data_IF_987488020354
#
_entry.id   IF_987488020354
#
_cell.length_a   1.000
_cell.length_b   1.000
_cell.length_c   1.000
_cell.angle_alpha   90.00
_cell.angle_beta   90.00
_cell.angle_gamma   90.00
#
_symmetry.space_group_name_H-M   'P 1'
#
loop_
_entity.id
_entity.type
_entity.pdbx_description
1 polymer ?
#
# COMPACT_ATOMS: atom_id res chain seq x y z
N UNK A 1 -8.44 -19.27 17.13
CA UNK A 1 -8.46 -19.17 18.24
C UNK A 1 -7.27 -18.98 19.19
N UNK A 2 -6.12 -18.09 18.81
CA UNK A 2 -5.20 -18.21 19.21
C UNK A 2 -4.58 -16.91 20.20
N UNK A 3 -5.47 -15.54 19.79
CA UNK A 3 -4.81 -14.78 20.62
C UNK A 3 -5.53 -14.71 21.96
N UNK A 4 -6.45 -15.51 22.26
CA UNK A 4 -6.87 -15.27 23.92
C UNK A 4 -6.23 -16.84 24.27
N UNK A 5 -5.58 -17.67 23.50
CA UNK A 5 -4.54 -18.88 24.55
C UNK A 5 -3.21 -18.50 24.27
N UNK A 6 -2.42 -17.75 23.89
CA UNK A 6 -1.31 -17.26 24.07
C UNK A 6 -1.21 -15.82 23.89
N UNK A 7 -1.48 -15.49 25.64
CA UNK A 7 -1.12 -13.74 25.64
C UNK A 7 0.22 -13.25 26.05
N UNK A 8 0.86 -14.39 26.34
CA UNK A 8 2.68 -14.32 26.18
C UNK A 8 3.41 -13.69 25.00
N UNK A 9 2.65 -13.97 23.79
CA UNK A 9 2.93 -13.13 22.54
C UNK A 9 3.02 -11.80 22.42
N UNK A 10 2.34 -11.36 23.21
CA UNK A 10 2.08 -9.87 23.14
C UNK A 10 3.23 -9.03 23.50
N UNK A 11 3.24 -9.52 24.89
CA UNK A 11 4.42 -8.94 25.76
C UNK A 11 5.62 -9.36 25.29
N UNK A 12 5.90 -10.57 24.97
CA UNK A 12 7.54 -11.19 24.46
C UNK A 12 7.62 -9.83 23.44
N UNK A 13 6.48 -9.33 22.10
CA UNK A 13 6.90 -9.01 21.38
C UNK A 13 6.52 -7.25 21.19
N UNK A 14 6.52 -6.68 22.59
CA UNK A 14 6.59 -5.66 23.48
C UNK A 14 7.71 -5.49 24.29
N UNK A 15 8.62 -6.52 24.34
CA UNK A 15 9.83 -6.45 24.80
C UNK A 15 10.95 -6.31 23.75
N UNK A 16 10.86 -7.05 22.53
CA UNK A 16 11.57 -7.52 21.57
C UNK A 16 12.28 -5.85 21.23
N UNK A 17 13.81 -5.92 21.10
CA UNK A 17 14.56 -4.58 20.02
C UNK A 17 13.70 -4.35 19.15
N UNK A 18 13.93 -2.98 18.69
CA UNK A 18 13.64 -2.26 17.20
C UNK A 18 14.71 -2.17 16.53
N UNK A 19 13.75 -3.07 15.21
CA UNK A 19 14.32 -3.74 14.36
C UNK A 19 15.36 -2.50 13.51
N UNK A 20 16.35 -3.20 13.13
CA UNK A 20 17.46 -2.11 12.57
C UNK A 20 16.77 -2.03 11.30
N UNK A 21 17.37 -0.63 10.30
CA UNK A 21 16.71 0.21 8.94
C UNK A 21 17.86 -0.11 8.35
N UNK A 22 18.08 -0.34 7.38
CA UNK A 22 18.86 -0.10 5.79
C UNK A 22 18.50 1.11 5.35
N UNK A 23 19.59 2.07 5.31
CA UNK A 23 19.59 3.24 4.62
C UNK A 23 20.54 3.64 3.98
N UNK A 24 20.00 3.25 2.75
CA UNK A 24 20.93 3.71 1.46
C UNK A 24 23.00 2.98 2.18
N UNK A 25 22.43 1.16 2.47
CA UNK A 25 23.52 0.53 2.73
C UNK A 25 24.15 1.19 3.99
N UNK A 26 23.57 1.71 4.72
CA UNK A 26 24.07 1.76 6.03
C UNK A 26 22.85 1.05 6.79
N UNK A 27 23.15 -0.01 7.70
CA UNK A 27 22.59 -0.57 8.53
C UNK A 27 22.15 0.45 10.14
N UNK A 28 21.57 1.72 10.53
CA UNK A 28 20.96 2.15 11.25
C UNK A 28 20.44 1.45 12.23
N UNK A 29 21.06 1.58 13.49
CA UNK A 29 20.69 1.10 14.53
C UNK A 29 19.41 1.40 14.87
N UNK A 30 18.08 0.34 15.55
CA UNK A 30 17.00 0.47 15.81
C UNK A 30 16.76 1.52 16.95
N UNK A 31 16.24 2.34 16.85
CA UNK A 31 15.92 3.56 17.19
C UNK A 31 14.51 3.76 17.77
N UNK A 32 13.46 3.92 18.48
CA UNK A 32 12.21 4.63 18.68
C UNK A 32 11.75 5.57 17.84
N UNK A 33 12.64 6.68 17.54
CA UNK A 33 12.54 7.67 16.48
C UNK A 33 12.49 6.76 14.87
N UNK A 34 13.57 6.20 14.80
CA UNK A 34 13.90 5.14 13.55
C UNK A 34 12.49 4.93 13.19
N UNK A 35 12.45 3.58 14.25
CA UNK A 35 10.96 2.86 13.67
C UNK A 35 9.85 3.86 13.98
N UNK A 36 9.00 4.74 14.46
CA UNK A 36 8.31 5.43 14.34
C UNK A 36 7.91 5.92 13.05
N UNK A 37 9.14 7.16 12.55
CA UNK A 37 9.55 7.55 11.22
C UNK A 37 9.20 6.41 9.95
N UNK A 38 9.68 5.75 9.85
CA UNK A 38 9.34 4.22 9.03
C UNK A 38 8.50 3.59 9.44
N UNK A 39 7.84 3.26 10.73
CA UNK A 39 6.49 3.01 10.73
C UNK A 39 5.14 3.81 9.97
N UNK A 40 5.68 5.40 10.10
CA UNK A 40 4.65 6.23 10.00
C UNK A 40 4.54 6.32 8.14
N UNK A 41 5.93 6.39 7.73
CA UNK A 41 6.29 6.37 6.35
C UNK A 41 5.31 5.56 5.77
N UNK A 42 5.46 3.89 5.99
CA UNK A 42 4.86 3.15 5.43
C UNK A 42 3.31 2.93 5.57
N UNK A 43 2.83 3.58 6.47
CA UNK A 43 1.04 4.10 6.88
C UNK A 43 1.05 4.83 6.08
N UNK A 44 1.70 5.65 5.73
CA UNK A 44 0.75 6.94 5.19
C UNK A 44 0.40 6.57 3.35
N UNK A 45 1.00 5.09 3.25
CA UNK A 45 0.52 4.56 1.87
C UNK A 45 -0.88 4.38 1.84
N UNK A 46 -1.88 4.12 2.85
CA UNK A 46 -3.03 3.55 3.25
C UNK A 46 -4.07 4.75 3.46
N UNK A 47 -3.04 6.20 2.99
CA UNK A 47 -4.21 7.41 3.35
C UNK A 47 -4.30 8.21 1.74
N UNK A 48 -3.44 7.30 1.01
CA UNK A 48 -3.65 7.99 -0.54
C UNK A 48 -5.06 8.01 -1.32
N UNK A 49 -6.33 7.15 -0.50
CA UNK A 49 -6.99 6.90 -1.29
C UNK A 49 -8.27 8.38 -1.38
N UNK A 50 -7.88 8.77 -0.16
CA UNK A 50 -8.57 10.32 0.00
C UNK A 50 -8.26 11.36 -1.01
N UNK A 51 -7.01 11.14 -1.84
CA UNK A 51 -7.22 11.87 -2.86
C UNK A 51 -7.89 11.64 -4.03
N UNK A 52 -7.53 10.64 -4.31
CA UNK A 52 -8.34 9.49 -5.45
C UNK A 52 -10.10 10.09 -5.36
N UNK A 53 -10.64 9.67 -4.16
CA UNK A 53 -11.87 10.40 -3.77
C UNK A 53 -12.07 11.95 -4.45
N UNK A 54 -11.42 12.73 -3.94
CA UNK A 54 -11.45 13.94 -4.53
C UNK A 54 -11.35 14.45 -6.12
N UNK A 55 -10.68 13.15 -7.19
CA UNK A 55 -10.36 13.08 -8.42
C UNK A 55 -11.58 12.96 -9.18
N UNK A 56 -12.90 11.99 -8.30
CA UNK A 56 -14.34 11.18 -8.72
C UNK A 56 -15.43 12.38 -8.10
N UNK A 57 -15.06 13.46 -7.64
CA UNK A 57 -16.19 14.05 -7.00
C UNK A 57 -17.10 14.86 -8.17
N UNK A 58 -16.83 14.64 -9.17
CA UNK A 58 -17.97 15.15 -10.21
C UNK A 58 -18.83 14.33 -10.58
N UNK A 59 -18.25 12.88 -10.19
CA UNK A 59 -19.27 11.96 -10.50
C UNK A 59 -19.97 11.40 -9.32
N UNK A 60 -20.10 12.02 -8.37
CA UNK A 60 -20.56 11.58 -6.83
C UNK A 60 -21.61 12.33 -6.89
N UNK A 61 -23.07 12.11 -6.41
CA UNK A 61 -24.11 12.59 -5.97
C UNK A 61 -24.12 13.46 -5.07
N UNK A 62 -24.99 14.50 -4.87
CA UNK A 62 -24.60 15.78 -4.40
C UNK A 62 -24.72 15.66 -3.28
N UNK A 63 -23.70 16.71 -2.30
CA UNK A 63 -23.72 15.73 -0.62
C UNK A 63 -23.14 14.69 0.07
N UNK A 64 -22.52 13.48 -1.01
CA UNK A 64 -22.02 12.54 -0.68
C UNK A 64 -20.78 12.57 -0.38
N UNK A 65 -19.75 13.66 -0.81
CA UNK A 65 -18.51 13.60 -0.67
C UNK A 65 -18.18 13.40 0.37
N UNK A 66 -18.53 14.40 1.22
CA UNK A 66 -18.08 14.63 2.94
C UNK A 66 -18.89 13.70 3.56
N UNK A 67 -19.80 12.57 3.15
CA UNK A 67 -19.78 11.77 3.83
C UNK A 67 -18.77 10.56 3.85
N UNK A 68 -18.50 10.21 2.36
CA UNK A 68 -17.44 9.59 1.61
C UNK A 68 -16.35 9.28 2.78
N UNK A 69 -15.69 10.92 2.99
CA UNK A 69 -14.18 11.49 3.85
C UNK A 69 -14.84 11.10 4.90
N UNK A 70 -15.52 11.35 5.56
CA UNK A 70 -15.90 11.17 7.29
C UNK A 70 -15.78 9.86 7.46
N UNK A 71 -16.58 9.00 6.77
CA UNK A 71 -16.90 7.20 6.14
C UNK A 71 -15.02 6.53 6.73
N UNK A 72 -14.56 6.87 5.19
CA UNK A 72 -13.51 6.77 5.21
C UNK A 72 -12.25 6.94 6.04
N UNK A 73 -12.33 7.93 6.47
CA UNK A 73 -11.45 8.69 7.87
C UNK A 73 -11.73 7.42 8.75
N UNK A 74 -12.97 7.35 9.49
CA UNK A 74 -13.67 5.93 10.83
C UNK A 74 -12.75 4.94 10.11
N UNK A 75 -12.76 4.60 8.85
CA UNK A 75 -12.61 3.27 8.71
C UNK A 75 -10.97 2.98 8.52
N UNK A 76 -10.60 3.91 7.71
CA UNK A 76 -9.03 3.93 7.88
C UNK A 76 -8.56 3.94 8.98
N UNK A 77 -8.70 4.83 10.19
CA UNK A 77 -8.23 4.93 11.43
C UNK A 77 -8.63 3.46 12.26
N UNK A 78 -10.09 3.14 12.61
CA UNK A 78 -10.17 1.62 12.97
C UNK A 78 -9.80 0.44 12.69
N UNK A 79 -9.70 0.28 11.39
CA UNK A 79 -8.93 -0.69 10.58
C UNK A 79 -7.62 -0.74 10.47
N UNK A 80 -6.75 -0.14 10.41
CA UNK A 80 -5.06 -0.01 10.52
C UNK A 80 -5.26 -0.09 12.57
N UNK A 81 -5.58 0.55 13.40
CA UNK A 81 -5.84 0.23 14.70
C UNK A 81 -6.01 -1.46 14.83
N UNK A 82 -7.48 -1.86 14.19
CA UNK A 82 -7.78 -3.03 15.13
C UNK A 82 -6.17 -3.88 14.34
N UNK A 83 -6.17 -3.76 13.28
CA UNK A 83 -5.08 -4.92 12.03
C UNK A 83 -3.84 -5.15 13.36
N UNK A 84 -2.91 -3.93 13.41
CA UNK A 84 -1.86 -3.37 14.00
C UNK A 84 -2.05 -3.88 15.68
N UNK A 85 -2.85 -3.76 16.33
CA UNK A 85 -3.03 -4.88 17.51
C UNK A 85 -3.11 -6.40 17.48
N UNK A 86 -3.84 -6.62 16.23
CA UNK A 86 -4.01 -8.01 16.21
C UNK A 86 -2.91 -8.37 15.59
N UNK A 87 -1.77 -7.93 14.95
CA UNK A 87 -0.91 -8.80 14.08
C UNK A 87 -0.03 -8.76 14.97
N UNK A 88 0.17 -8.08 16.47
CA UNK A 88 1.18 -7.92 17.41
C UNK A 88 0.88 -8.96 18.76
N UNK A 89 -0.69 -9.37 18.63
CA UNK A 89 -1.12 -10.11 19.70
C UNK A 89 -0.82 -11.69 18.78
N UNK A 90 -1.43 -11.94 17.86
CA UNK A 90 -1.17 -13.32 17.05
C UNK A 90 -0.20 -13.52 16.81
N UNK A 91 0.83 -12.65 15.98
CA UNK A 91 2.05 -13.12 15.14
C UNK A 91 3.17 -12.75 15.79
N UNK A 92 4.87 -14.10 16.60
CA UNK A 92 5.47 -13.19 16.72
C UNK A 92 6.39 -12.81 15.43
N UNK A 93 7.28 -11.14 16.76
CA UNK A 93 8.14 -10.78 15.14
C UNK A 93 8.96 -11.25 15.15
N UNK A 94 9.62 -11.98 15.73
CA UNK A 94 10.95 -12.56 15.41
C UNK A 94 10.54 -14.09 15.37
N UNK A 95 11.26 -15.34 13.82
CA UNK A 95 11.44 -16.71 13.98
C UNK A 95 11.03 -17.12 13.12
N UNK A 96 10.84 -18.29 12.06
CA UNK A 96 10.04 -18.83 11.27
C UNK A 96 8.31 -18.48 11.24
N UNK A 97 7.82 -18.04 10.54
CA UNK A 97 6.54 -17.56 10.30
C UNK A 97 6.58 -16.18 11.21
N UNK A 98 7.11 -15.44 11.67
CA UNK A 98 6.95 -14.21 11.90
C UNK A 98 6.61 -13.39 11.50
N UNK A 99 6.17 -12.14 11.77
CA UNK A 99 6.20 -11.09 11.18
C UNK A 99 7.09 -10.30 10.47
N UNK A 100 8.48 -10.53 10.46
CA UNK A 100 9.82 -10.73 9.96
C UNK A 100 9.76 -10.82 8.80
N UNK A 101 9.97 -12.07 9.01
CA UNK A 101 9.55 -13.03 7.61
C UNK A 101 8.58 -13.33 6.72
N UNK A 102 7.59 -12.94 7.33
CA UNK A 102 6.89 -13.27 5.96
C UNK A 102 5.78 -11.81 6.22
N UNK A 103 6.64 -10.40 5.80
CA UNK A 103 6.58 -9.02 5.89
C UNK A 103 5.44 -8.85 4.67
N UNK A 104 5.59 -9.56 3.31
CA UNK A 104 5.09 -9.43 2.02
C UNK A 104 3.19 -9.68 2.57
N UNK A 105 3.18 -10.92 3.44
CA UNK A 105 2.12 -11.80 3.15
C UNK A 105 1.37 -11.64 4.79
N UNK A 106 1.73 -10.90 5.59
CA UNK A 106 1.43 -10.46 7.11
C UNK A 106 -0.55 -11.07 7.60
N UNK A 107 -1.16 -10.72 6.44
CA UNK A 107 -2.53 -10.21 6.96
C UNK A 107 -2.68 -12.25 6.29
N UNK A 108 -2.16 -12.53 5.69
CA UNK A 108 -2.78 -14.11 5.11
C UNK A 108 -2.04 -15.17 6.22
N UNK A 109 -0.90 -15.08 6.88
CA UNK A 109 -0.12 -15.29 7.60
C UNK A 109 -0.56 -15.28 9.37
N UNK A 110 -1.66 -14.00 8.97
CA UNK A 110 -2.03 -14.14 10.59
C UNK A 110 -3.70 -14.79 10.39
N UNK A 111 -4.45 -14.81 9.17
CA UNK A 111 -5.22 -15.74 8.75
C UNK A 111 -5.65 -16.98 9.27
N UNK A 112 -4.12 -17.17 8.70
CA UNK A 112 -3.99 -18.94 9.03
C UNK A 112 -3.54 -19.57 10.00
N UNK A 113 -3.00 -18.32 10.93
CA UNK A 113 -2.84 -18.74 12.12
C UNK A 113 -4.05 -18.52 13.36
N UNK A 114 -5.21 -17.88 12.68
CA UNK A 114 -6.19 -17.94 13.70
C UNK A 114 -7.16 -18.66 13.30
N UNK A 115 -7.31 -19.00 11.97
CA UNK A 115 -8.39 -19.81 11.43
C UNK A 115 -8.38 -21.28 10.01
N UNK A 116 -6.48 -21.31 10.40
CA UNK A 116 -6.22 -22.22 9.36
C UNK A 116 -6.53 -21.77 7.29
N UNK A 117 -5.54 -22.78 6.88
CA UNK A 117 -5.45 -22.40 5.64
C UNK A 117 -6.81 -21.98 4.68
N UNK A 118 -8.16 -22.45 5.16
CA UNK A 118 -9.11 -21.50 4.33
C UNK A 118 -9.25 -20.01 4.58
N UNK A 119 -8.93 -19.61 5.78
CA UNK A 119 -8.92 -17.96 6.16
C UNK A 119 -7.79 -17.28 4.88
N UNK A 120 -6.80 -17.93 5.42
CA UNK A 120 -5.58 -17.29 4.17
C UNK A 120 -5.66 -17.43 3.03
N UNK A 121 -6.19 -18.86 2.18
CA UNK A 121 -6.89 -18.32 0.97
C UNK A 121 -7.92 -17.28 1.01
N UNK A 122 -8.91 -16.81 1.60
CA UNK A 122 -9.92 -15.91 1.20
C UNK A 122 -9.13 -14.71 1.64
N UNK A 123 -8.24 -14.23 2.48
CA UNK A 123 -7.54 -13.04 2.57
C UNK A 123 -7.04 -12.95 1.50
N UNK A 124 -5.98 -14.05 0.72
CA UNK A 124 -5.12 -13.87 -0.27
C UNK A 124 -6.02 -13.78 -0.90
N UNK A 125 -7.22 -14.15 -1.70
CA UNK A 125 -7.74 -13.85 -3.11
C UNK A 125 -8.69 -12.12 -2.96
N UNK A 126 -8.86 -11.61 -1.61
CA UNK A 126 -9.38 -10.21 -1.39
C UNK A 126 -8.85 -9.27 -1.08
N UNK A 127 -7.22 -9.67 -0.93
CA UNK A 127 -6.07 -8.39 -1.25
C UNK A 127 -5.87 -8.43 -2.41
N UNK A 128 -5.62 -9.91 -3.59
CA UNK A 128 -5.80 -9.30 -5.05
C UNK A 128 -6.42 -8.71 -5.55
N UNK A 129 -7.87 -9.16 -5.35
CA UNK A 129 -9.00 -7.93 -5.64
C UNK A 129 -9.23 -6.46 -5.32
N UNK A 130 -8.62 -6.32 -4.10
CA UNK A 130 -8.72 -4.90 -3.39
C UNK A 130 -7.72 -4.07 -4.52
N UNK A 131 -6.15 -4.97 -4.51
CA UNK A 131 -5.16 -4.12 -5.50
C UNK A 131 -5.04 -4.14 -6.68
N UNK A 132 -5.64 -5.37 -7.25
CA UNK A 132 -6.23 -4.88 -8.67
C UNK A 132 -7.19 -3.66 -8.67
N UNK A 133 -8.17 -3.70 -8.15
CA UNK A 133 -9.13 -1.83 -8.21
C UNK A 133 -8.03 -0.77 -7.80
N UNK A 134 -7.90 -1.04 -7.26
CA UNK A 134 -6.69 0.03 -6.45
C UNK A 134 -5.60 0.54 -7.86
N UNK A 135 -5.06 -0.52 -8.78
CA UNK A 135 -4.50 -0.47 -10.42
C UNK A 135 -5.62 0.24 -10.76
N UNK A 136 -6.05 -0.36 -11.03
CA UNK A 136 -7.25 0.33 -12.24
C UNK A 136 -8.02 1.43 -11.87
N UNK A 137 -8.24 1.99 -10.63
CA UNK A 137 -8.48 3.48 -10.40
C UNK A 137 -7.74 4.09 -10.73
N UNK A 138 -6.17 4.10 -10.52
CA UNK A 138 -4.98 4.69 -10.50
C UNK A 138 -5.05 4.74 -11.80
N UNK A 139 -5.56 3.93 -12.80
CA UNK A 139 -5.36 4.13 -14.63
C UNK A 139 -6.30 4.83 -15.21
N UNK A 140 -7.61 4.99 -14.36
CA UNK A 140 -8.65 5.99 -14.84
C UNK A 140 -8.82 7.30 -14.46
N UNK A 141 -8.35 7.78 -12.80
CA UNK A 141 -7.76 8.88 -12.24
C UNK A 141 -6.68 9.61 -13.26
N UNK A 142 -4.97 9.24 -13.49
CA UNK A 142 -4.36 9.63 -14.42
C UNK A 142 -4.62 9.86 -15.70
N UNK A 143 -6.00 9.15 -16.30
CA UNK A 143 -6.09 9.86 -17.62
C UNK A 143 -7.08 11.34 -17.60
N UNK A 144 -8.01 10.95 -16.54
CA UNK A 144 -8.71 12.21 -15.88
C UNK A 144 -7.80 13.33 -15.47
N UNK A 145 -6.79 13.63 -15.13
CA UNK A 145 -5.92 14.37 -14.71
C UNK A 145 -4.86 14.94 -16.00
N UNK A 146 -4.21 14.18 -16.47
CA UNK A 146 -3.28 14.17 -17.57
C UNK A 146 -4.30 15.21 -18.82
N UNK A 147 -5.47 14.53 -19.07
CA UNK A 147 -6.35 14.99 -20.10
C UNK A 147 -6.56 16.63 -19.56
N UNK A 148 -7.27 16.88 -18.44
CA UNK A 148 -7.29 17.88 -17.49
C UNK A 148 -6.18 18.85 -18.25
N UNK A 149 -5.00 18.55 -17.53
CA UNK A 149 -3.37 19.31 -18.03
C UNK A 149 -3.41 19.85 -19.48
N UNK A 150 -3.80 18.81 -20.15
CA UNK A 150 -2.99 19.11 -21.23
C UNK A 150 -4.66 19.89 -22.13
N UNK A 151 -5.75 20.31 -21.69
CA UNK A 151 -7.03 21.29 -22.01
C UNK A 151 -6.20 22.59 -21.70
N UNK A 152 -5.89 22.57 -20.41
CA UNK A 152 -5.13 23.41 -19.99
C UNK A 152 -3.79 24.28 -20.24
N UNK A 153 -2.93 23.56 -21.77
CA UNK A 153 -2.50 23.37 -22.18
C UNK A 153 -0.46 23.69 -21.61
N UNK A 154 -0.85 23.04 -20.37
CA UNK A 154 0.14 22.59 -19.49
C UNK A 154 0.80 21.33 -19.97
N UNK A 155 0.71 20.05 -20.67
CA UNK A 155 1.08 19.37 -21.22
C UNK A 155 0.73 19.58 -22.67
N UNK A 156 1.78 18.45 -23.39
CA UNK A 156 1.74 18.51 -24.73
C UNK A 156 0.74 18.26 -25.05
N UNK A 157 -0.02 18.18 -26.94
CA UNK A 157 -1.28 18.50 -27.31
C UNK A 157 -1.44 16.84 -27.71
N UNK A 158 -0.34 15.90 -28.12
CA UNK A 158 -0.50 14.94 -28.55
C UNK A 158 -1.10 13.51 -27.40
N UNK A 159 -0.61 14.16 -26.47
CA UNK A 159 -1.41 13.60 -24.95
C UNK A 159 -2.70 12.82 -24.94
N UNK A 160 -3.49 13.83 -25.65
CA UNK A 160 -5.19 14.05 -25.65
C UNK A 160 -5.70 13.68 -26.94
N UNK A 161 -4.38 12.74 -28.41
CA UNK A 161 -4.85 12.65 -29.50
C UNK A 161 -5.90 11.19 -28.77
N UNK A 162 -7.10 11.36 -29.58
CA UNK A 162 -8.15 10.11 -29.09
C UNK A 162 -8.25 9.42 -30.64
N UNK A 163 -8.00 7.49 -29.87
CA UNK A 163 -7.92 6.61 -31.41
C UNK A 163 -9.37 6.67 -31.61
N UNK A 164 -10.04 7.14 -32.67
CA UNK A 164 -10.75 7.10 -33.39
C UNK A 164 -12.26 5.51 -33.50
N UNK A 165 -10.92 4.42 -32.64
CA UNK A 165 -12.01 3.34 -32.73
C UNK A 165 -12.82 3.19 -31.16
N UNK A 166 -11.64 3.95 -30.41
CA UNK A 166 -12.37 3.77 -29.20
C UNK A 166 -13.07 4.51 -28.32
N UNK A 167 -12.20 6.45 -28.85
CA UNK A 167 -12.27 7.28 -27.78
C UNK A 167 -11.42 7.69 -26.87
N UNK A 168 -10.45 6.41 -26.79
CA UNK A 168 -9.72 6.35 -25.59
C UNK A 168 -8.52 7.17 -26.09
N UNK A 169 -7.57 8.18 -24.51
CA UNK A 169 -6.53 8.22 -24.89
C UNK A 169 -5.33 7.50 -24.25
N UNK A 170 -4.41 6.64 -25.73
CA UNK A 170 -4.05 5.79 -25.44
C UNK A 170 -2.53 5.97 -25.08
N UNK A 171 -2.37 7.36 -25.51
CA UNK A 171 -0.93 7.47 -25.13
C UNK A 171 -0.56 8.07 -23.58
N UNK A 172 -1.71 7.78 -23.19
CA UNK A 172 -1.56 8.15 -21.74
C UNK A 172 -1.65 6.95 -20.66
N UNK A 173 -2.46 5.92 -21.59
CA UNK A 173 -2.29 5.15 -20.59
C UNK A 173 -1.09 4.06 -20.79
N UNK A 174 -0.33 4.08 -22.09
CA UNK A 174 0.71 3.80 -21.93
C UNK A 174 2.05 4.72 -21.90
N UNK A 175 1.62 5.86 -21.97
CA UNK A 175 3.01 6.36 -20.70
C UNK A 175 3.17 6.46 -19.23
N UNK A 176 1.76 6.23 -18.58
CA UNK A 176 1.75 5.18 -17.55
C UNK A 176 2.14 4.36 -16.90
N UNK A 177 1.62 3.25 -18.21
CA UNK A 177 2.07 1.56 -18.08
C UNK A 177 4.15 1.66 -18.30
N UNK A 178 4.43 2.63 -19.52
CA UNK A 178 5.93 2.88 -19.14
C UNK A 178 6.91 3.05 -18.40
N UNK A 179 5.87 4.33 -17.43
CA UNK A 179 6.51 4.59 -15.99
C UNK A 179 6.25 4.11 -15.27
N UNK A 180 5.35 2.91 -14.79
CA UNK A 180 5.15 1.97 -13.46
C UNK A 180 5.95 1.11 -13.67
N UNK A 181 6.45 0.59 -14.80
CA UNK A 181 7.06 -0.84 -15.50
C UNK A 181 8.70 -0.26 -15.59
N UNK A 182 8.80 1.28 -15.61
CA UNK A 182 10.10 1.77 -15.54
C UNK A 182 10.76 2.09 -14.31
N UNK A 183 9.62 2.23 -13.22
CA UNK A 183 9.77 2.44 -11.84
C UNK A 183 10.16 0.70 -11.11
N UNK A 184 9.22 -0.11 -11.19
CA UNK A 184 9.16 -1.34 -11.06
C UNK A 184 11.08 -2.03 -11.23
N UNK A 185 11.28 -1.82 -12.63
CA UNK A 185 12.66 -2.02 -13.43
C UNK A 185 13.61 -1.13 -12.54
N UNK A 186 14.14 -0.11 -12.38
CA UNK A 186 14.94 0.92 -11.40
C UNK A 186 14.77 0.32 -10.02
N UNK A 187 13.76 0.01 -9.49
CA UNK A 187 13.71 -1.05 -8.26
C UNK A 187 14.52 -2.11 -8.35
N UNK A 188 14.61 -2.92 -9.35
CA UNK A 188 14.61 -4.26 -9.41
C UNK A 188 16.36 -4.26 -9.72
N UNK A 189 16.91 -3.46 -10.04
CA UNK A 189 18.17 -2.86 -11.00
C UNK A 189 19.14 -2.22 -10.08
N UNK A 190 18.38 -1.61 -9.35
CA UNK A 190 19.76 -0.62 -8.33
C UNK A 190 19.88 -1.59 -6.90
N UNK A 191 20.66 -2.74 -6.48
CA UNK A 191 21.03 -3.06 -5.46
C UNK A 191 21.28 -2.02 -3.69
N UNK A 192 21.90 -0.71 -4.11
CA UNK A 192 22.23 -0.28 -3.53
C UNK A 192 21.68 1.14 -3.19
N UNK A 193 21.13 1.67 -4.35
CA UNK A 193 20.26 2.40 -4.07
C UNK A 193 18.43 2.19 -3.30
N UNK A 194 18.27 1.06 -3.20
CA UNK A 194 16.94 0.08 -2.75
C UNK A 194 16.91 1.04 -1.28
N UNK A 195 17.92 1.14 -0.53
CA UNK A 195 17.31 1.15 0.84
C UNK A 195 17.27 3.00 1.63
N UNK A 196 17.02 3.65 0.39
CA UNK A 196 16.66 5.23 0.72
C UNK A 196 15.27 5.69 0.00
N UNK A 197 15.12 4.50 -0.91
CA UNK A 197 13.14 4.72 -1.74
C UNK A 197 12.57 3.41 -0.97
N UNK A 198 13.27 2.70 -0.79
CA UNK A 198 12.75 1.17 -0.23
C UNK A 198 12.20 1.52 1.30
N UNK A 199 13.03 3.07 2.04
CA UNK A 199 12.30 3.31 2.99
C UNK A 199 10.87 3.51 3.27
N UNK A 200 9.66 3.69 2.33
CA UNK A 200 8.62 4.26 1.83
C UNK A 200 8.35 2.80 1.46
N UNK A 201 8.56 1.93 0.19
CA UNK A 201 8.01 0.89 -0.27
C UNK A 201 9.23 0.07 -0.20
N UNK A 202 9.24 -1.00 0.56
CA UNK A 202 9.73 -2.56 0.81
C UNK A 202 10.32 -2.87 -0.60
N UNK A 203 11.73 -3.33 -0.85
CA UNK A 203 12.43 -4.03 -2.04
C UNK A 203 11.25 -5.29 -2.76
N UNK A 204 9.92 -5.66 -2.31
CA UNK A 204 9.46 -6.15 -3.03
C UNK A 204 7.73 -5.66 -2.89
N UNK A 205 7.33 -5.05 -2.51
CA UNK A 205 5.94 -4.04 -2.02
C UNK A 205 5.57 -3.79 -3.41
N UNK A 206 5.56 -4.57 -4.46
CA UNK A 206 4.52 -4.07 -5.15
C UNK A 206 3.58 -5.22 -5.21
N UNK A 207 3.24 -5.46 -4.05
CA UNK A 207 2.01 -6.41 -3.26
C UNK A 207 1.87 -5.87 -1.97
N UNK A 208 1.64 -5.17 -1.82
CA UNK A 208 1.14 -4.45 -0.04
C UNK A 208 -0.23 -4.06 0.06
N UNK A 209 -1.05 -4.82 0.50
CA UNK A 209 -1.55 -4.46 1.60
C UNK A 209 -1.45 -6.10 2.16
#
# INVERSE_FOLDING_TARGET
MTAVQHPDTFWNNMQTDFPDVNVAGNVMTGNLLTATFYGYSSAMLGITGFETSAQFVEEQAPGVFRKTLRNMWVFATLYNLLLSFLSLAVLPLEGRGGIYDDKDVVLASMGRVVAGKWLESWVSIDAFVVLAGGVLTSYVGITGLVRRLAFDRVLPAFLTYTNKWRGTNHYIILLFFVLQASLDRLLAVAPGWCLSAAIVLGPRSMIQI
#
